data_IF_437042245475
#
_entry.id   IF_437042245475
#
_cell.length_a   1.000
_cell.length_b   1.000
_cell.length_c   1.000
_cell.angle_alpha   90.00
_cell.angle_beta   90.00
_cell.angle_gamma   90.00
#
_symmetry.space_group_name_H-M   'P 1'
#
loop_
_entity.id
_entity.type
_entity.pdbx_description
1 polymer ?
#
# COMPACT_ATOMS: atom_id res chain seq x y z
N UNK A 1 6.27 2.74 22.56
CA UNK A 1 5.58 2.45 21.28
C UNK A 1 4.30 2.61 21.61
N UNK A 2 3.29 3.32 20.92
CA UNK A 2 1.98 3.55 21.17
C UNK A 2 1.31 2.45 20.87
N UNK A 3 0.16 1.39 20.73
CA UNK A 3 -0.72 0.17 20.49
C UNK A 3 -0.76 0.71 19.04
N UNK A 4 -1.62 2.16 18.26
CA UNK A 4 -1.53 2.52 17.29
C UNK A 4 0.15 2.01 16.17
N UNK A 5 0.84 2.38 16.95
CA UNK A 5 1.75 2.45 16.02
C UNK A 5 2.62 0.95 15.82
N UNK A 6 2.34 0.13 17.05
CA UNK A 6 2.85 -1.19 17.05
C UNK A 6 2.33 -1.95 15.98
N UNK A 7 0.68 -1.80 15.63
CA UNK A 7 -0.57 -2.29 14.55
C UNK A 7 0.29 -1.74 13.63
N UNK A 8 0.39 -0.72 13.18
CA UNK A 8 0.78 0.04 11.97
C UNK A 8 2.02 -0.81 11.56
N UNK A 9 3.47 -0.65 12.50
CA UNK A 9 4.20 -1.51 12.04
C UNK A 9 4.55 -3.16 11.40
N UNK A 10 3.51 -3.72 12.47
CA UNK A 10 2.57 -4.44 12.22
C UNK A 10 2.89 -5.01 10.09
N UNK A 11 1.52 -4.31 10.30
CA UNK A 11 0.91 -4.57 8.65
C UNK A 11 1.39 -4.28 7.79
N UNK A 12 2.56 -3.13 8.04
CA UNK A 12 3.59 -2.96 7.13
C UNK A 12 4.36 -3.63 6.94
N UNK A 13 5.04 -4.34 7.92
CA UNK A 13 6.13 -5.52 7.54
C UNK A 13 5.55 -6.99 7.21
N UNK A 14 4.04 -6.73 7.24
CA UNK A 14 2.93 -8.29 6.56
C UNK A 14 2.99 -8.20 5.27
N UNK A 15 3.03 -6.45 5.32
CA UNK A 15 3.01 -6.12 3.67
C UNK A 15 3.91 -6.34 2.68
N UNK A 16 5.12 -6.05 3.21
CA UNK A 16 6.22 -6.04 2.77
C UNK A 16 6.95 -7.74 2.37
N UNK A 17 6.28 -8.58 3.26
CA UNK A 17 6.72 -9.65 3.47
C UNK A 17 5.58 -10.50 2.19
N UNK A 18 4.53 -9.88 2.27
CA UNK A 18 3.62 -10.71 1.51
C UNK A 18 3.93 -10.04 -0.12
N UNK A 19 4.19 -8.72 -0.44
CA UNK A 19 4.52 -7.92 -1.63
C UNK A 19 5.78 -8.22 -2.00
N UNK A 20 7.01 -8.61 -1.44
CA UNK A 20 8.21 -9.35 -1.31
C UNK A 20 8.54 -10.75 -2.00
N UNK A 21 7.60 -11.49 -0.86
CA UNK A 21 7.08 -12.71 -1.80
C UNK A 21 6.61 -12.87 -3.19
N UNK A 22 5.33 -11.99 -3.95
CA UNK A 22 5.14 -12.13 -4.48
C UNK A 22 5.89 -11.35 -6.18
N UNK A 23 6.67 -10.39 -5.55
CA UNK A 23 7.71 -9.99 -6.35
C UNK A 23 8.95 -10.92 -6.99
N UNK A 24 9.39 -11.65 -5.96
CA UNK A 24 10.35 -12.68 -5.87
C UNK A 24 9.75 -14.15 -6.94
N UNK A 25 8.37 -14.34 -6.65
CA UNK A 25 7.46 -15.29 -7.31
C UNK A 25 7.24 -15.05 -8.81
N UNK A 26 7.03 -13.56 -9.20
CA UNK A 26 6.60 -12.91 -10.04
C UNK A 26 8.13 -12.87 -11.46
N UNK A 27 9.22 -12.60 -10.60
CA UNK A 27 10.29 -12.54 -11.24
C UNK A 27 11.04 -14.12 -11.33
N UNK A 28 10.44 -15.06 -11.30
CA UNK A 28 10.85 -16.34 -11.14
C UNK A 28 10.06 -17.06 -12.32
N UNK A 29 8.58 -16.40 -12.63
CA UNK A 29 7.70 -17.04 -13.70
C UNK A 29 8.05 -16.00 -15.21
N UNK A 30 8.22 -14.31 -14.84
CA UNK A 30 8.46 -13.79 -16.16
C UNK A 30 9.40 -13.32 -16.13
N UNK A 31 10.69 -14.44 -16.51
CA UNK A 31 12.12 -13.98 -16.43
C UNK A 31 12.30 -12.96 -17.60
N UNK A 32 11.98 -12.91 -18.71
CA UNK A 32 12.23 -12.12 -19.61
C UNK A 32 11.31 -10.43 -19.46
N UNK A 33 10.89 -10.44 -18.50
CA UNK A 33 10.23 -9.51 -18.17
C UNK A 33 10.19 -9.13 -16.86
N UNK A 34 11.07 -9.29 -16.08
CA UNK A 34 11.31 -8.99 -14.59
C UNK A 34 11.05 -7.64 -13.97
N UNK A 35 11.50 -6.51 -15.02
CA UNK A 35 11.38 -5.19 -14.75
C UNK A 35 10.10 -4.63 -14.76
N UNK A 36 9.12 -5.49 -15.94
CA UNK A 36 7.67 -4.57 -16.28
C UNK A 36 7.05 -5.53 -15.02
N UNK A 37 6.97 -6.75 -14.69
CA UNK A 37 5.98 -7.82 -13.74
C UNK A 37 6.57 -7.55 -12.47
N UNK A 38 8.02 -8.21 -12.23
CA UNK A 38 8.13 -7.38 -10.57
C UNK A 38 8.25 -6.40 -10.28
N UNK A 39 8.89 -5.80 -10.90
CA UNK A 39 8.94 -3.96 -11.04
C UNK A 39 7.44 -3.55 -10.58
N UNK A 40 6.71 -4.18 -11.47
CA UNK A 40 5.32 -3.50 -11.05
C UNK A 40 4.56 -3.76 -9.74
N UNK A 41 4.84 -4.70 -9.13
CA UNK A 41 4.44 -5.53 -7.68
C UNK A 41 5.19 -4.43 -7.01
N UNK A 42 6.34 -4.71 -7.10
CA UNK A 42 7.49 -3.37 -5.67
C UNK A 42 6.71 -1.70 -5.43
N UNK A 43 6.67 -1.08 -7.14
CA UNK A 43 5.86 0.05 -6.73
C UNK A 43 4.33 0.04 -6.95
N UNK A 44 4.16 -0.60 -7.12
CA UNK A 44 2.64 -0.91 -6.34
C UNK A 44 2.26 -0.89 -5.03
N UNK A 45 3.23 -1.80 -4.04
CA UNK A 45 3.34 -2.28 -2.91
C UNK A 45 3.93 -1.18 -2.44
N UNK A 46 4.57 -0.28 -3.20
CA UNK A 46 5.30 1.14 -2.91
C UNK A 46 4.41 2.51 -2.48
N UNK A 47 3.37 2.36 -3.79
CA UNK A 47 2.49 3.13 -3.59
C UNK A 47 1.38 2.96 -2.58
N UNK A 48 0.82 1.47 -2.59
CA UNK A 48 0.47 1.37 -1.17
C UNK A 48 0.69 1.95 0.05
N UNK A 49 2.01 1.87 0.20
CA UNK A 49 2.62 1.84 1.71
C UNK A 49 2.44 3.43 1.80
N UNK A 50 2.63 4.21 0.62
CA UNK A 50 2.80 5.64 0.90
C UNK A 50 1.59 6.18 0.95
N UNK A 51 0.69 5.84 0.58
CA UNK A 51 -1.00 5.96 0.40
C UNK A 51 -1.36 6.04 2.05
N UNK A 52 -0.96 5.03 2.72
CA UNK A 52 -1.42 4.34 3.73
C UNK A 52 -0.85 5.25 4.95
N UNK A 53 0.65 5.82 4.81
CA UNK A 53 1.06 6.73 5.69
C UNK A 53 0.47 7.98 5.39
N UNK A 54 -0.04 8.59 4.20
CA UNK A 54 -0.64 9.68 3.83
C UNK A 54 -1.93 9.87 4.73
N UNK A 55 -2.57 8.85 5.28
CA UNK A 55 -3.88 8.37 5.81
C UNK A 55 -3.65 8.44 7.17
N UNK A 56 -2.33 8.05 7.56
CA UNK A 56 -2.11 7.76 8.95
C UNK A 56 -1.82 9.75 9.57
N UNK A 57 -0.83 10.05 8.79
CA UNK A 57 -0.69 11.38 8.41
C UNK A 57 -1.66 12.71 9.04
N UNK A 58 -2.97 12.12 7.96
CA UNK A 58 -3.83 12.89 7.95
C UNK A 58 -5.00 13.28 9.40
N UNK A 59 -5.21 11.52 9.61
CA UNK A 59 -5.71 11.32 10.52
C UNK A 59 -5.63 11.88 12.01
N UNK A 60 -3.98 11.98 12.14
CA UNK A 60 -3.36 12.48 13.34
C UNK A 60 -3.28 13.92 13.14
N UNK A 61 -3.43 14.71 12.27
CA UNK A 61 -3.95 16.49 11.97
C UNK A 61 -4.91 16.74 11.76
N UNK A 62 -6.14 15.89 12.02
CA UNK A 62 -7.84 16.37 12.44
C UNK A 62 -7.76 17.26 13.74
N UNK A 63 -8.05 18.48 13.81
CA UNK A 63 -9.14 18.71 14.52
C UNK A 63 -10.26 19.16 14.25
N UNK A 64 -10.89 19.16 15.29
CA UNK A 64 -12.97 19.03 15.05
C UNK A 64 -13.35 20.51 14.92
N UNK A 65 -12.28 21.33 14.92
CA UNK A 65 -12.50 22.51 13.86
C UNK A 65 -12.62 22.89 12.62
N UNK A 66 -11.50 21.99 12.03
CA UNK A 66 -11.16 21.89 9.91
C UNK A 66 -11.46 20.67 9.96
N UNK A 67 -12.42 19.25 10.65
CA UNK A 67 -11.94 17.90 10.19
C UNK A 67 -12.50 17.57 8.57
N UNK A 68 -13.83 18.29 8.38
CA UNK A 68 -14.22 17.86 7.29
C UNK A 68 -13.39 18.27 5.83
N UNK A 69 -13.00 19.57 6.43
CA UNK A 69 -11.81 19.85 5.33
C UNK A 69 -10.59 19.31 5.10
N UNK A 70 -10.09 19.03 5.58
CA UNK A 70 -8.85 18.21 6.26
C UNK A 70 -8.80 16.87 5.54
N UNK A 71 -9.93 16.35 5.60
CA UNK A 71 -10.29 14.86 5.47
C UNK A 71 -10.03 14.89 4.01
N UNK A 72 -11.01 15.96 3.44
CA UNK A 72 -11.39 15.51 1.74
C UNK A 72 -10.22 16.07 1.24
N UNK A 73 -9.13 17.07 1.33
CA UNK A 73 -7.83 17.59 1.12
C UNK A 73 -6.99 16.30 0.75
N UNK A 74 -6.92 15.48 2.40
CA UNK A 74 -6.24 14.36 2.44
C UNK A 74 -6.87 13.11 1.57
N UNK A 75 -7.44 12.72 1.04
CA UNK A 75 -8.36 12.15 0.53
C UNK A 75 -7.81 12.43 -0.75
N UNK A 76 -7.97 13.38 -1.52
CA UNK A 76 -8.32 14.02 -2.73
C UNK A 76 -6.58 13.63 -3.27
N UNK A 77 -5.86 14.20 -2.17
CA UNK A 77 -3.97 14.41 -2.35
C UNK A 77 -3.66 12.84 -2.72
N UNK A 78 -4.12 11.74 -1.99
CA UNK A 78 -3.62 10.54 -2.06
C UNK A 78 -4.25 9.88 -3.46
N UNK A 79 -5.41 10.04 -4.17
CA UNK A 79 -5.89 9.58 -5.52
C UNK A 79 -5.40 10.30 -6.50
N UNK A 80 -4.82 11.74 -6.17
CA UNK A 80 -3.70 12.52 -7.15
C UNK A 80 -2.49 11.71 -7.02
N UNK A 81 -2.06 11.17 -6.04
CA UNK A 81 -0.88 10.49 -5.81
C UNK A 81 -0.80 9.22 -6.65
N UNK A 82 -1.98 8.54 -6.24
CA UNK A 82 -2.05 7.20 -6.68
C UNK A 82 -2.11 7.21 -8.52
N UNK A 83 -3.27 8.20 -8.85
CA UNK A 83 -2.98 8.30 -10.49
C UNK A 83 -1.97 8.44 -11.11
N UNK A 84 -1.15 9.48 -10.37
CA UNK A 84 0.21 10.03 -10.85
C UNK A 84 0.91 8.80 -11.01
N UNK A 85 1.45 7.85 -10.06
CA UNK A 85 2.29 6.55 -9.78
C UNK A 85 1.64 5.97 -10.65
N UNK A 86 0.60 5.27 -10.76
CA UNK A 86 -0.21 4.67 -12.15
C UNK A 86 0.30 4.84 -13.47
N UNK A 87 0.21 6.41 -13.80
CA UNK A 87 0.00 6.67 -15.35
C UNK A 87 1.41 6.90 -16.17
N UNK A 88 2.32 7.16 -14.79
CA UNK A 88 4.16 7.58 -14.91
C UNK A 88 4.43 6.13 -14.98
N UNK A 89 4.03 4.82 -14.02
CA UNK A 89 4.51 3.55 -14.22
C UNK A 89 4.02 2.68 -15.73
N UNK A 90 2.84 2.84 -15.92
CA UNK A 90 2.57 2.62 -16.96
C UNK A 90 2.95 3.36 -18.52
N UNK A 91 3.10 4.31 -18.33
CA UNK A 91 3.49 5.27 -19.50
C UNK A 91 5.59 4.76 -19.41
N UNK A 92 5.96 4.09 -18.53
CA UNK A 92 7.09 3.62 -18.45
C UNK A 92 7.32 2.01 -18.98
N UNK A 93 6.02 1.60 -19.27
CA UNK A 93 6.01 0.14 -20.20
C UNK A 93 5.43 -0.83 -18.95
N UNK A 94 5.77 -0.57 -17.59
CA UNK A 94 5.21 -1.38 -16.31
C UNK A 94 3.80 -1.72 -16.64
N UNK A 95 3.54 -3.22 -16.11
CA UNK A 95 2.80 -4.03 -16.32
C UNK A 95 1.35 -3.32 -15.13
N UNK A 96 0.19 -3.01 -15.73
CA UNK A 96 -0.56 -2.51 -15.02
C UNK A 96 -1.60 -3.52 -13.94
N UNK A 97 -1.48 -4.87 -14.32
CA UNK A 97 -1.99 -5.87 -13.52
C UNK A 97 -0.69 -6.00 -12.09
N UNK A 98 0.63 -5.89 -12.55
CA UNK A 98 1.55 -6.08 -11.70
C UNK A 98 1.46 -5.13 -10.42
N UNK A 99 1.02 -3.95 -11.05
CA UNK A 99 1.17 -2.72 -10.22
C UNK A 99 -0.40 -2.74 -9.76
N UNK A 100 -1.22 -3.27 -9.74
CA UNK A 100 -2.83 -3.85 -8.80
C UNK A 100 -2.68 -4.50 -8.19
N UNK A 101 -1.66 -5.87 -8.41
CA UNK A 101 -1.46 -6.84 -7.11
C UNK A 101 -0.60 -6.18 -6.48
N UNK A 102 1.09 -5.54 -6.14
CA UNK A 102 1.77 -4.95 -5.42
C UNK A 102 0.82 -4.07 -4.88
N UNK A 103 -0.09 -2.68 -5.28
CA UNK A 103 -0.88 -2.43 -4.84
C UNK A 103 -2.13 -2.55 -3.58
N UNK A 104 -2.42 -4.19 -3.71
CA UNK A 104 -3.80 -5.22 -3.03
C UNK A 104 -2.57 -5.95 -1.98
N UNK A 105 -1.73 -5.73 -2.23
CA UNK A 105 -1.03 -6.78 -1.16
C UNK A 105 -0.81 -5.97 0.31
N UNK A 106 -0.96 -4.37 0.30
CA UNK A 106 -1.19 -4.04 1.70
C UNK A 106 -2.65 -4.35 2.10
N UNK A 107 -3.45 -4.21 1.04
CA UNK A 107 -4.93 -4.53 1.88
C UNK A 107 -5.14 -5.69 2.14
N UNK A 108 -4.25 -6.89 1.53
CA UNK A 108 -4.35 -8.01 2.06
C UNK A 108 -3.89 -7.92 3.30
N UNK A 109 -2.88 -7.41 3.95
CA UNK A 109 -2.34 -7.49 4.64
C UNK A 109 -2.73 -6.82 6.01
N UNK A 110 -3.42 -5.93 5.71
CA UNK A 110 -4.64 -5.74 6.53
C UNK A 110 -5.43 -6.34 6.92
N UNK A 111 -6.44 -7.30 6.02
CA UNK A 111 -7.53 -8.26 6.42
C UNK A 111 -6.34 -9.27 7.05
N UNK A 112 -5.44 -10.05 6.81
CA UNK A 112 -4.48 -10.90 7.37
C UNK A 112 -4.30 -10.68 8.93
N UNK A 113 -4.06 -9.32 9.32
CA UNK A 113 -3.85 -8.73 10.67
C UNK A 113 -4.92 -8.60 11.32
N UNK A 114 -6.16 -8.15 10.93
CA UNK A 114 -7.43 -8.21 11.43
C UNK A 114 -8.32 -9.04 11.86
N UNK A 115 -7.88 -10.72 10.79
CA UNK A 115 -8.33 -11.55 11.32
C UNK A 115 -7.45 -11.84 12.32
N UNK A 116 -6.43 -12.26 12.34
CA UNK A 116 -5.66 -12.90 13.66
C UNK A 116 -5.72 -12.13 14.66
N UNK A 117 -6.13 -10.70 14.55
CA UNK A 117 -5.89 -9.87 15.91
C UNK A 117 -7.17 -10.42 16.48
N UNK A 118 -8.72 -10.42 16.17
CA UNK A 118 -9.88 -11.13 16.48
C UNK A 118 -9.42 -12.48 17.08
N UNK A 119 -8.91 -13.50 16.37
CA UNK A 119 -8.30 -14.89 17.20
C UNK A 119 -7.95 -14.38 18.37
N UNK A 120 -6.83 -13.46 18.74
CA UNK A 120 -6.03 -13.35 19.66
C UNK A 120 -6.94 -12.96 21.24
N UNK A 121 -8.50 -12.20 20.46
CA UNK A 121 -9.10 -11.91 21.66
C UNK A 121 -10.21 -12.76 21.95
N UNK A 122 -10.42 -13.84 21.18
CA UNK A 122 -11.61 -14.57 21.67
C UNK A 122 -11.00 -15.65 22.33
#
# INVERSE_FOLDING_TARGET
MNELQKMTRKIRLLSLFIGGTLSILAAIIWHDKIAEVAGGVVIGLMCALIGFQMIQSMSLGIEESNAKSKAYVGYLLRFIFYACVFTLSMYSGINVFALLVGFMCHKAAIIVYSVRYREEMD
#
